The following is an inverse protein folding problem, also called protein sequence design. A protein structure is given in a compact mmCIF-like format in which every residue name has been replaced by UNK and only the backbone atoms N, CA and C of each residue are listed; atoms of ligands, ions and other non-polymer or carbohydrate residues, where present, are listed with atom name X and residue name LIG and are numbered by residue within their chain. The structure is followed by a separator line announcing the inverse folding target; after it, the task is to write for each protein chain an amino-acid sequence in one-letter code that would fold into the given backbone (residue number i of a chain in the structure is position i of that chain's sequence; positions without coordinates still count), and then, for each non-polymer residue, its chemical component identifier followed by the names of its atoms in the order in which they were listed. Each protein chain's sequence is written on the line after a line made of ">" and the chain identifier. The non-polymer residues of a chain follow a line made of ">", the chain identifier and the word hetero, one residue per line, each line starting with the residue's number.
data_IF_898310345972
#
_entry.id   IF_898310345972
#
_cell.length_a   1.000
_cell.length_b   1.000
_cell.length_c   1.000
_cell.angle_alpha   90.00
_cell.angle_beta   90.00
_cell.angle_gamma   90.00
#
_symmetry.space_group_name_H-M   'P 1'
#
loop_
_entity.id
_entity.type
_entity.pdbx_description
1 polymer ?
#
# COMPACT_ATOMS: atom_id res chain seq x y z
N UNK A 1 25.20 -5.75 -6.97
CA UNK A 1 25.37 -7.52 -6.54
C UNK A 1 23.70 -7.22 -6.22
N UNK A 2 22.97 -8.79 -6.57
CA UNK A 2 21.67 -9.51 -6.72
C UNK A 2 22.20 -10.62 -5.87
N UNK A 3 20.68 -10.95 -4.28
CA UNK A 3 20.62 -11.52 -3.68
C UNK A 3 19.39 -12.66 -3.82
N UNK A 4 19.50 -13.62 -3.97
CA UNK A 4 18.40 -14.71 -4.41
C UNK A 4 17.54 -15.85 -3.22
N UNK A 5 16.62 -15.58 -2.89
CA UNK A 5 16.43 -15.91 -1.56
C UNK A 5 14.86 -17.01 -1.52
N UNK A 6 14.50 -17.91 -1.63
CA UNK A 6 13.44 -18.27 -1.33
C UNK A 6 12.38 -18.19 -0.25
N UNK A 7 11.83 -17.69 -0.23
CA UNK A 7 10.69 -17.30 1.13
C UNK A 7 9.59 -18.02 1.34
N UNK A 8 9.28 -18.77 0.56
CA UNK A 8 8.36 -20.08 0.15
C UNK A 8 8.02 -20.59 -0.49
N UNK A 9 7.54 -21.81 -0.65
CA UNK A 9 7.48 -22.65 -2.09
C UNK A 9 7.01 -21.78 -3.42
N UNK A 10 7.38 -21.53 -4.26
CA UNK A 10 6.62 -20.81 -5.19
C UNK A 10 7.10 -19.23 -5.05
N UNK A 11 7.63 -18.85 -4.41
CA UNK A 11 7.63 -17.39 -3.81
C UNK A 11 9.23 -16.89 -3.16
N UNK A 12 9.90 -16.12 -3.95
CA UNK A 12 11.37 -15.89 -3.99
C UNK A 12 11.28 -14.40 -3.29
N UNK A 13 12.34 -14.07 -2.68
CA UNK A 13 13.11 -12.23 -2.83
C UNK A 13 13.92 -12.09 -3.65
N UNK A 14 14.20 -11.14 -4.45
CA UNK A 14 15.24 -10.51 -4.74
C UNK A 14 15.82 -9.21 -4.92
N UNK A 15 16.70 -9.23 -3.81
CA UNK A 15 17.36 -7.95 -2.97
C UNK A 15 18.54 -7.79 -4.06
N UNK A 16 18.73 -6.28 -4.86
CA UNK A 16 19.22 -5.69 -5.79
C UNK A 16 19.90 -4.62 -5.28
N UNK A 17 21.52 -4.37 -4.46
CA UNK A 17 22.14 -3.09 -4.04
C UNK A 17 23.18 -3.12 -4.60
N UNK A 18 23.92 -1.86 -4.46
CA UNK A 18 25.24 -1.48 -5.09
C UNK A 18 25.20 -1.55 -6.88
N UNK A 19 26.47 -1.58 -7.45
CA UNK A 19 26.32 -1.27 -8.72
C UNK A 19 25.83 -3.38 -9.10
N UNK A 20 24.76 -3.01 -10.24
CA UNK A 20 24.87 -4.87 -11.03
C UNK A 20 25.74 -5.03 -11.81
N UNK A 21 26.21 -5.92 -12.06
CA UNK A 21 27.55 -6.14 -12.68
C UNK A 21 26.84 -7.82 -13.64
N UNK A 22 27.77 -7.93 -14.63
CA UNK A 22 27.95 -9.21 -15.26
C UNK A 22 27.57 -10.46 -14.65
N UNK A 23 28.11 -10.57 -13.95
CA UNK A 23 27.89 -11.96 -12.62
C UNK A 23 26.55 -11.65 -12.47
N UNK A 24 26.06 -10.84 -11.24
CA UNK A 24 25.00 -10.04 -10.77
C UNK A 24 23.40 -10.77 -12.27
N UNK A 25 23.71 -10.38 -13.52
CA UNK A 25 22.75 -10.40 -14.70
C UNK A 25 23.32 -12.25 -15.03
N UNK A 26 24.26 -13.04 -14.83
CA UNK A 26 24.46 -14.42 -15.33
C UNK A 26 23.59 -15.25 -14.41
N UNK A 27 23.46 -14.65 -13.08
CA UNK A 27 22.83 -15.71 -11.91
C UNK A 27 21.15 -15.06 -11.96
N UNK A 28 20.74 -14.07 -12.24
CA UNK A 28 19.71 -13.76 -12.28
C UNK A 28 18.95 -14.61 -13.59
N UNK A 29 19.92 -14.61 -14.74
CA UNK A 29 19.35 -15.11 -15.93
C UNK A 29 19.35 -16.42 -15.59
N UNK A 30 20.02 -17.35 -15.11
CA UNK A 30 20.06 -18.85 -14.36
C UNK A 30 18.89 -18.97 -13.59
N UNK A 31 18.61 -18.48 -12.18
CA UNK A 31 17.30 -18.37 -11.63
C UNK A 31 16.12 -18.34 -12.70
N UNK A 32 16.03 -17.40 -13.85
CA UNK A 32 14.44 -17.36 -14.59
C UNK A 32 14.26 -18.95 -15.50
N UNK A 33 15.98 -19.20 -15.84
CA UNK A 33 15.50 -20.23 -16.45
C UNK A 33 14.67 -21.71 -15.90
N UNK A 34 15.68 -21.47 -14.74
CA UNK A 34 15.68 -22.91 -13.51
C UNK A 34 14.23 -22.90 -13.60
N UNK A 35 13.21 -21.63 -12.64
CA UNK A 35 11.92 -21.14 -12.62
C UNK A 35 11.25 -21.68 -13.85
N UNK A 36 11.32 -21.08 -15.19
CA UNK A 36 10.37 -21.93 -16.45
C UNK A 36 10.81 -23.35 -16.59
N UNK A 37 12.00 -23.72 -16.54
CA UNK A 37 11.81 -25.16 -16.02
C UNK A 37 11.27 -26.27 -15.56
N UNK A 38 11.22 -25.37 -14.46
CA UNK A 38 10.15 -26.29 -13.21
C UNK A 38 8.72 -25.85 -14.18
N UNK A 39 8.14 -24.99 -14.57
CA UNK A 39 6.75 -24.88 -15.37
C UNK A 39 6.22 -24.45 -14.21
N UNK A 40 6.31 -23.68 -12.92
CA UNK A 40 5.91 -23.64 -11.50
C UNK A 40 5.50 -21.94 -11.69
N UNK A 41 4.42 -21.35 -11.69
CA UNK A 41 4.02 -20.32 -11.42
C UNK A 41 4.55 -19.61 -9.71
N UNK A 42 4.28 -18.41 -9.74
CA UNK A 42 4.67 -17.90 -8.58
C UNK A 42 4.32 -16.73 -8.19
N UNK A 43 5.27 -15.98 -7.13
CA UNK A 43 5.16 -14.59 -6.80
C UNK A 43 6.59 -14.01 -6.36
N UNK A 44 6.82 -13.24 -6.48
CA UNK A 44 8.28 -12.44 -6.11
C UNK A 44 7.81 -11.30 -5.68
N UNK A 45 8.89 -11.18 -4.72
CA UNK A 45 9.36 -9.43 -3.82
C UNK A 45 10.82 -9.29 -4.33
N UNK A 46 10.48 -7.57 -5.04
CA UNK A 46 12.05 -7.24 -5.58
C UNK A 46 12.38 -6.32 -4.30
N UNK A 47 13.60 -6.15 -4.00
CA UNK A 47 13.97 -5.36 -2.84
C UNK A 47 14.90 -4.12 -3.76
N UNK A 48 14.83 -2.97 -4.27
CA UNK A 48 15.47 -1.86 -5.20
C UNK A 48 16.24 -0.58 -4.00
N UNK A 49 16.11 -0.67 -2.67
CA UNK A 49 15.62 0.40 -1.42
C UNK A 49 17.61 0.99 -1.83
N UNK A 50 18.46 -0.25 -1.95
CA UNK A 50 19.73 -0.12 -2.27
C UNK A 50 20.31 0.36 -3.40
N UNK A 51 19.99 0.26 -4.55
CA UNK A 51 20.58 0.43 -5.73
C UNK A 51 21.03 1.77 -5.92
N UNK A 52 22.43 1.93 -6.04
CA UNK A 52 22.94 2.93 -6.58
C UNK A 52 22.92 3.21 -8.21
N UNK A 53 21.77 3.52 -8.78
CA UNK A 53 21.36 3.77 -10.12
C UNK A 53 21.55 2.84 -11.03
N UNK A 54 20.77 2.83 -12.33
CA UNK A 54 20.77 2.26 -13.12
C UNK A 54 21.84 2.81 -14.45
N UNK A 55 22.85 1.66 -14.75
CA UNK A 55 23.81 2.16 -15.95
C UNK A 55 23.00 1.25 -16.99
N UNK A 56 22.25 2.08 -18.06
CA UNK A 56 22.08 1.45 -19.50
C UNK A 56 23.20 0.67 -20.17
N UNK A 57 24.75 1.13 -19.71
CA UNK A 57 25.90 0.48 -20.52
C UNK A 57 25.84 -1.09 -20.04
N UNK A 58 25.46 -1.91 -18.75
CA UNK A 58 25.54 -3.26 -18.63
C UNK A 58 24.74 -3.85 -18.77
N UNK A 59 23.59 -3.81 -19.80
CA UNK A 59 22.51 -4.58 -20.57
C UNK A 59 22.61 -4.66 -21.89
N UNK A 60 24.00 -4.15 -22.45
CA UNK A 60 24.25 -4.76 -23.79
C UNK A 60 24.24 -6.62 -24.38
N UNK A 61 24.59 -7.14 -23.49
CA UNK A 61 24.44 -8.97 -23.99
C UNK A 61 23.04 -9.16 -22.99
N UNK A 62 22.46 -8.73 -21.90
CA UNK A 62 21.49 -8.92 -21.55
C UNK A 62 19.73 -8.71 -22.32
N UNK A 63 20.08 -7.69 -23.02
CA UNK A 63 18.35 -7.91 -24.36
C UNK A 63 18.41 -8.99 -25.39
N UNK A 64 19.34 -9.99 -25.59
CA UNK A 64 19.23 -10.98 -25.79
C UNK A 64 18.23 -11.82 -24.71
N UNK A 65 18.11 -11.91 -23.38
CA UNK A 65 17.37 -12.29 -22.43
C UNK A 65 16.11 -12.29 -22.44
N UNK A 66 15.99 -11.08 -22.56
CA UNK A 66 14.72 -10.16 -22.40
C UNK A 66 13.22 -11.19 -22.96
N UNK A 67 13.46 -11.53 -23.83
CA UNK A 67 12.48 -12.65 -23.86
C UNK A 67 12.16 -13.90 -22.91
N UNK A 68 13.13 -13.85 -22.49
CA UNK A 68 13.01 -15.38 -21.39
C UNK A 68 12.19 -14.28 -19.90
N UNK A 69 12.67 -13.12 -19.50
CA UNK A 69 12.19 -12.47 -18.08
C UNK A 69 11.52 -12.12 -18.78
N UNK A 70 10.51 -11.91 -19.94
CA UNK A 70 9.38 -11.48 -20.08
C UNK A 70 8.67 -12.81 -19.66
N UNK A 71 8.40 -14.20 -20.37
CA UNK A 71 8.04 -15.00 -20.33
C UNK A 71 7.54 -15.66 -18.92
N UNK A 72 8.92 -15.43 -18.15
CA UNK A 72 8.86 -15.51 -17.04
C UNK A 72 8.07 -14.47 -15.74
N UNK A 73 7.86 -13.37 -16.48
CA UNK A 73 7.10 -12.11 -15.34
C UNK A 73 5.93 -12.72 -15.84
N UNK A 74 5.42 -13.20 -16.81
CA UNK A 74 4.02 -13.51 -17.82
C UNK A 74 3.55 -15.05 -16.28
N UNK A 75 4.33 -15.74 -16.32
CA UNK A 75 4.33 -17.29 -15.11
C UNK A 75 4.08 -16.14 -13.91
N UNK A 76 4.32 -15.29 -13.63
CA UNK A 76 3.97 -14.46 -12.48
C UNK A 76 2.44 -14.40 -11.84
N UNK A 77 2.38 -15.15 -10.70
CA UNK A 77 0.83 -14.40 -9.64
C UNK A 77 0.68 -13.06 -8.95
N UNK A 78 2.07 -12.71 -8.57
CA UNK A 78 1.88 -11.57 -7.77
C UNK A 78 3.36 -11.21 -7.95
N UNK A 79 3.67 -10.19 -7.94
CA UNK A 79 5.03 -8.73 -7.99
C UNK A 79 5.18 -7.87 -7.25
N UNK A 80 5.68 -8.25 -6.19
CA UNK A 80 5.49 -6.68 -5.28
C UNK A 80 7.01 -6.36 -5.10
N UNK A 81 7.23 -5.10 -5.51
CA UNK A 81 8.20 -4.80 -5.42
C UNK A 81 8.94 -3.25 -4.27
N UNK A 82 9.59 -3.15 -3.77
CA UNK A 82 10.37 -2.46 -2.68
C UNK A 82 11.29 -1.25 -2.81
N UNK A 83 10.83 0.33 -3.14
CA UNK A 83 11.63 0.88 -4.04
C UNK A 83 11.75 2.40 -2.97
N UNK A 84 12.47 3.13 -3.32
CA UNK A 84 12.30 4.41 -3.02
C UNK A 84 11.20 5.31 -4.60
N UNK A 85 10.68 6.23 -4.17
CA UNK A 85 10.17 7.03 -4.72
C UNK A 85 10.30 7.40 -6.46
N UNK A 86 11.54 7.12 -7.18
CA UNK A 86 12.14 7.54 -8.44
C UNK A 86 11.34 6.40 -9.19
N UNK A 87 11.37 4.99 -9.25
CA UNK A 87 10.27 3.94 -9.49
C UNK A 87 9.33 4.03 -10.12
N UNK A 88 8.55 5.13 -9.62
CA UNK A 88 7.07 5.28 -9.49
C UNK A 88 6.86 6.20 -10.92
N UNK A 89 7.87 6.50 -11.46
CA UNK A 89 7.84 7.71 -12.99
C UNK A 89 8.20 6.40 -14.27
N UNK A 90 8.52 5.42 -14.08
CA UNK A 90 9.00 4.42 -14.81
C UNK A 90 7.26 3.05 -14.36
N UNK A 91 6.99 2.81 -13.37
CA UNK A 91 5.78 1.74 -12.93
C UNK A 91 4.64 2.75 -13.83
N UNK A 92 4.39 3.85 -13.78
CA UNK A 92 3.17 4.59 -14.87
C UNK A 92 3.28 4.05 -16.45
N UNK A 93 4.17 3.26 -16.98
CA UNK A 93 4.49 2.95 -18.22
C UNK A 93 4.16 1.51 -18.41
N UNK A 94 4.59 1.04 -17.03
CA UNK A 94 4.11 -0.54 -17.25
C UNK A 94 2.74 -0.54 -16.30
N UNK A 95 2.21 -0.23 -15.96
CA UNK A 95 0.43 -0.07 -15.88
C UNK A 95 -0.06 0.08 -17.16
N UNK A 96 0.79 1.24 -18.17
CA UNK A 96 -0.57 1.50 -19.40
C UNK A 96 0.23 0.42 -20.13
N UNK A 97 0.93 -0.92 -19.81
CA UNK A 97 1.38 -1.75 -20.80
C UNK A 97 0.61 -2.87 -20.33
N UNK A 98 0.02 -3.28 -19.16
CA UNK A 98 -1.06 -4.08 -19.04
C UNK A 98 -0.79 -5.65 -19.33
N UNK A 99 0.61 -6.25 -18.73
CA UNK A 99 0.69 -7.58 -18.60
C UNK A 99 -0.66 -8.10 -18.07
N UNK A 100 -1.55 -8.91 -19.10
CA UNK A 100 -2.85 -9.48 -18.29
C UNK A 100 -2.67 -10.56 -17.77
N UNK A 101 -3.42 -10.60 -16.48
CA UNK A 101 -3.46 -11.66 -15.15
C UNK A 101 -2.17 -11.82 -14.49
N UNK A 102 -1.17 -10.46 -14.66
CA UNK A 102 -0.17 -10.50 -13.45
C UNK A 102 -0.84 -9.97 -12.87
N UNK A 103 -0.45 -9.45 -11.46
CA UNK A 103 -1.00 -8.74 -10.25
C UNK A 103 0.62 -8.05 -9.67
N UNK A 104 0.59 -6.54 -9.59
CA UNK A 104 1.61 -6.22 -9.21
C UNK A 104 1.47 -4.77 -8.60
N UNK A 105 2.61 -4.75 -7.08
CA UNK A 105 2.12 -3.14 -6.32
C UNK A 105 3.70 -2.92 -6.32
N UNK A 106 3.32 -1.66 -5.38
CA UNK A 106 4.90 -1.01 -4.93
C UNK A 106 4.82 -0.47 -4.09
N UNK A 107 5.50 -0.52 -3.40
CA UNK A 107 5.57 -0.03 -1.94
C UNK A 107 6.88 0.19 -1.22
N UNK A 108 7.05 1.46 -0.30
CA UNK A 108 7.74 1.95 0.28
C UNK A 108 8.83 0.86 1.12
N UNK A 109 9.70 1.60 1.35
CA UNK A 109 10.27 0.94 2.25
C UNK A 109 10.42 0.04 3.32
N UNK A 110 9.77 1.34 4.22
CA UNK A 110 8.63 0.78 5.66
C UNK A 110 7.57 0.16 5.48
N UNK A 111 6.89 -0.31 4.45
CA UNK A 111 6.28 -1.62 3.61
C UNK A 111 6.46 -2.98 3.22
N UNK A 112 8.25 -2.85 3.80
CA UNK A 112 8.24 -4.19 3.61
C UNK A 112 7.56 -5.53 3.91
N UNK A 113 6.81 -5.40 5.36
CA UNK A 113 6.21 -6.57 5.85
C UNK A 113 4.97 -7.10 5.13
N UNK A 114 4.26 -5.28 4.35
CA UNK A 114 3.03 -5.85 4.14
C UNK A 114 3.33 -6.50 2.61
N UNK A 115 4.17 -5.74 1.78
CA UNK A 115 4.72 -6.35 0.35
C UNK A 115 5.30 -8.29 0.42
N UNK A 116 6.00 -8.31 1.67
CA UNK A 116 5.86 -9.68 2.09
C UNK A 116 4.56 -10.54 2.35
N UNK A 117 3.92 -10.32 3.14
CA UNK A 117 2.71 -10.55 3.84
C UNK A 117 1.89 -10.79 2.34
N UNK A 118 1.39 -10.29 1.36
CA UNK A 118 1.28 -9.73 0.15
C UNK A 118 1.65 -11.05 -0.57
N UNK A 119 3.01 -11.20 -0.96
CA UNK A 119 3.44 -12.11 -2.19
C UNK A 119 3.19 -13.61 -1.03
N UNK A 120 3.28 -13.46 -0.22
CA UNK A 120 3.09 -14.94 1.00
C UNK A 120 1.59 -15.27 0.74
N UNK A 121 0.63 -14.47 0.02
CA UNK A 121 -0.66 -15.04 0.20
C UNK A 121 -1.11 -14.39 1.82
N UNK A 122 -0.78 -14.02 2.61
CA UNK A 122 -1.56 -13.95 3.67
C UNK A 122 -2.34 -12.50 3.52
N UNK A 123 -2.52 -11.75 2.52
CA UNK A 123 -2.97 -10.75 2.25
C UNK A 123 -3.50 -10.96 0.76
N UNK A 124 -4.74 -10.78 0.49
CA UNK A 124 -5.99 -10.79 -0.28
C UNK A 124 -5.58 -9.69 -1.14
N UNK A 125 -5.38 -8.81 -1.24
CA UNK A 125 -4.67 -7.46 -1.63
C UNK A 125 -3.72 -6.51 -1.60
N UNK A 126 -2.67 -5.74 -2.46
CA UNK A 126 -1.60 -5.52 -2.35
C UNK A 126 -1.26 -4.96 -0.86
N UNK A 127 -2.12 -3.67 -0.65
CA UNK A 127 -2.06 -3.23 0.57
C UNK A 127 -3.01 -3.00 1.63
N UNK A 128 -3.28 -4.06 1.99
CA UNK A 128 -3.99 -5.25 2.96
C UNK A 128 -3.61 -5.17 4.16
N UNK A 129 -4.10 -4.89 5.60
CA UNK A 129 -3.68 -4.66 6.61
C UNK A 129 -2.74 -3.03 6.70
N UNK A 130 -2.85 -2.17 5.83
CA UNK A 130 -2.78 -1.09 6.09
C UNK A 130 -3.70 0.06 7.09
N UNK A 131 -4.66 -0.57 6.98
CA UNK A 131 -5.74 0.02 7.94
C UNK A 131 -6.13 -1.14 9.28
N UNK A 132 -5.47 -0.63 10.59
CA UNK A 132 -6.04 -1.22 11.86
C UNK A 132 -7.11 -1.14 12.34
N UNK A 133 -8.33 -1.54 12.92
CA UNK A 133 -9.07 -1.08 13.78
C UNK A 133 -8.83 -1.11 15.36
N UNK A 134 -8.40 -0.08 15.84
CA UNK A 134 -8.13 -0.41 17.44
C UNK A 134 -9.45 0.00 18.43
N UNK A 135 -8.99 -0.69 19.61
CA UNK A 135 -10.28 -0.84 20.59
C UNK A 135 -10.01 -0.18 21.50
N UNK A 136 -10.87 1.19 20.93
CA UNK A 136 -11.07 2.30 22.27
C UNK A 136 -12.63 2.46 22.54
N UNK A 137 -12.91 1.19 22.71
CA UNK A 137 -14.33 0.86 23.39
C UNK A 137 -15.72 0.90 22.21
N UNK A 138 -16.49 0.32 22.97
CA UNK A 138 -18.01 0.60 21.73
C UNK A 138 -18.50 1.57 21.61
N UNK A 139 -18.23 2.33 22.11
CA UNK A 139 -18.82 4.02 21.77
C UNK A 139 -17.92 4.77 20.63
N UNK A 140 -16.72 5.03 20.04
CA UNK A 140 -15.66 4.70 19.49
C UNK A 140 -15.52 4.27 18.52
N UNK A 141 -15.52 4.20 17.01
CA UNK A 141 -15.11 3.41 16.20
C UNK A 141 -13.68 4.24 15.61
N UNK A 142 -12.50 3.40 16.35
CA UNK A 142 -11.56 4.06 15.68
C UNK A 142 -10.02 3.32 15.16
N UNK A 143 -9.94 3.85 14.29
CA UNK A 143 -8.79 3.12 13.13
C UNK A 143 -7.43 3.54 13.08
N UNK A 144 -6.53 3.13 12.51
CA UNK A 144 -5.20 3.12 12.45
C UNK A 144 -4.57 3.07 10.70
N UNK A 145 -4.34 4.08 10.00
CA UNK A 145 -3.37 3.80 8.98
C UNK A 145 -2.03 4.05 9.26
N UNK A 146 -1.62 2.99 8.95
CA UNK A 146 -0.44 2.81 9.01
C UNK A 146 0.59 2.32 7.39
N UNK A 147 0.01 2.45 6.46
CA UNK A 147 0.47 2.32 5.24
C UNK A 147 -0.30 2.72 3.80
N UNK A 148 0.12 2.62 2.95
CA UNK A 148 -0.88 3.31 1.65
C UNK A 148 -2.18 2.41 1.75
N UNK A 149 -3.32 3.03 1.34
CA UNK A 149 -4.29 2.55 1.22
C UNK A 149 -4.71 2.69 -0.03
N UNK A 150 -4.86 1.08 -0.71
CA UNK A 150 -5.27 1.06 -2.13
C UNK A 150 -7.36 1.15 -2.32
N UNK A 151 -8.29 1.12 -3.41
CA UNK A 151 -9.29 1.37 -3.38
C UNK A 151 -9.90 0.19 -2.96
N UNK A 152 -9.64 -0.99 -2.64
CA UNK A 152 -10.14 -2.50 -2.24
C UNK A 152 -9.97 -2.00 -0.76
N UNK A 153 -8.38 -1.71 -0.04
CA UNK A 153 -8.58 -1.40 1.42
C UNK A 153 -9.62 -0.38 1.47
N UNK A 154 -9.67 1.01 1.13
CA UNK A 154 -10.87 1.93 1.26
C UNK A 154 -12.23 1.76 1.66
N UNK A 155 -12.48 0.64 0.33
CA UNK A 155 -14.21 -0.16 0.67
C UNK A 155 -14.24 -1.03 1.80
N UNK A 156 -13.21 -1.91 2.02
CA UNK A 156 -13.09 -2.56 3.21
C UNK A 156 -13.01 -2.11 4.63
N UNK A 157 -12.60 -0.62 5.12
CA UNK A 157 -12.18 0.14 6.43
C UNK A 157 -13.88 0.90 5.63
N UNK A 158 -14.34 1.64 5.12
CA UNK A 158 -15.73 2.43 4.79
C UNK A 158 -16.52 1.28 5.28
N UNK A 159 -16.66 0.21 4.85
CA UNK A 159 -17.68 -0.98 5.38
C UNK A 159 -17.50 -0.99 6.94
N UNK A 160 -16.60 -1.30 7.40
CA UNK A 160 -16.05 -1.38 8.55
C UNK A 160 -16.66 -0.42 10.00
N UNK A 161 -15.68 0.87 9.09
CA UNK A 161 -17.00 2.40 9.77
C UNK A 161 -18.64 2.10 9.90
N UNK A 162 -18.99 1.64 8.33
CA UNK A 162 -20.87 1.75 8.37
C UNK A 162 -21.03 0.85 9.76
N UNK A 163 -20.68 -0.67 9.72
CA UNK A 163 -20.69 -1.39 10.45
C UNK A 163 -20.45 -1.42 12.11
N UNK A 164 -19.77 -0.30 12.89
CA UNK A 164 -19.74 -0.15 13.44
C UNK A 164 -20.85 1.44 13.88
N UNK A 165 -21.06 2.36 12.95
CA UNK A 165 -21.83 3.24 13.19
C UNK A 165 -23.27 2.80 13.05
N UNK A 166 -22.99 1.56 12.70
CA UNK A 166 -24.75 1.17 12.48
C UNK A 166 -25.63 0.74 13.91
N UNK A 167 -24.40 0.83 14.78
CA UNK A 167 -24.44 -0.15 16.39
C UNK A 167 -25.60 1.14 16.87
N UNK A 168 -25.82 0.72 17.97
CA UNK A 168 -26.56 2.05 19.04
C UNK A 168 -25.73 2.35 19.37
N UNK A 169 -24.74 2.14 19.74
CA UNK A 169 -23.58 2.64 20.90
C UNK A 169 -22.89 3.31 20.41
N UNK A 170 -22.39 3.29 19.20
CA UNK A 170 -21.16 4.31 18.63
C UNK A 170 -21.42 5.58 17.69
N UNK A 171 -20.87 6.42 18.11
CA UNK A 171 -21.51 7.55 17.87
C UNK A 171 -20.22 8.63 17.52
N UNK A 172 -18.86 8.01 17.60
CA UNK A 172 -17.46 8.58 17.47
C UNK A 172 -16.61 7.73 16.47
N UNK A 173 -15.91 8.71 15.95
CA UNK A 173 -15.10 7.94 14.96
C UNK A 173 -13.38 9.07 15.59
N UNK A 174 -12.60 7.76 15.26
CA UNK A 174 -11.47 7.86 15.49
C UNK A 174 -10.44 7.84 14.59
N UNK A 175 -9.40 9.07 13.30
CA UNK A 175 -8.80 7.61 12.32
C UNK A 175 -7.48 8.13 13.01
N UNK A 176 -6.30 8.05 13.27
CA UNK A 176 -5.34 7.94 13.43
C UNK A 176 -4.02 7.65 11.70
N UNK A 177 -3.74 8.51 11.65
CA UNK A 177 -3.17 8.33 10.25
C UNK A 177 -1.14 8.46 10.67
N UNK A 178 -0.58 7.48 10.83
CA UNK A 178 0.76 7.60 11.13
C UNK A 178 1.74 7.87 10.54
N UNK A 179 1.45 7.23 8.99
CA UNK A 179 2.87 7.39 7.85
C UNK A 179 1.82 7.99 6.92
N UNK A 180 1.67 8.77 5.78
CA UNK A 180 1.34 9.02 4.65
C UNK A 180 1.73 8.84 3.25
N UNK A 181 2.03 7.87 3.16
CA UNK A 181 2.41 7.05 1.48
C UNK A 181 1.37 7.98 0.03
N UNK A 182 0.79 9.04 0.57
CA UNK A 182 0.05 9.09 -0.83
C UNK A 182 -1.43 8.65 -0.82
N UNK A 183 -2.01 9.08 -1.89
CA UNK A 183 -3.47 8.62 -1.89
C UNK A 183 -3.51 8.30 -3.48
N UNK A 184 -3.99 7.95 -4.00
CA UNK A 184 -4.65 7.77 -5.43
C UNK A 184 -6.36 8.94 -5.30
N UNK A 185 -5.66 10.20 -4.97
CA UNK A 185 -6.75 11.16 -4.66
C UNK A 185 -8.16 11.49 -5.62
N UNK A 186 -8.07 10.63 -6.75
CA UNK A 186 -8.89 10.61 -7.67
C UNK A 186 -10.05 9.65 -7.19
N UNK A 187 -9.59 8.38 -6.26
CA UNK A 187 -10.63 7.54 -5.94
C UNK A 187 -11.39 8.09 -4.35
N UNK A 188 -10.46 8.77 -3.35
CA UNK A 188 -10.96 9.11 -2.68
C UNK A 188 -12.00 10.54 -2.42
N UNK A 189 -11.62 11.20 -3.46
CA UNK A 189 -12.27 12.26 -4.09
C UNK A 189 -13.69 12.27 -5.37
N UNK A 190 -13.74 10.70 -5.55
CA UNK A 190 -15.02 10.45 -6.44
C UNK A 190 -16.19 10.57 -5.64
N UNK A 191 -17.07 11.64 -6.68
CA UNK A 191 -17.80 11.73 -6.62
C UNK A 191 -18.89 10.99 -5.77
N UNK A 192 -18.77 9.35 -5.28
CA UNK A 192 -19.24 8.41 -4.95
C UNK A 192 -18.79 7.93 -3.69
N UNK A 193 -17.42 8.20 -3.42
CA UNK A 193 -17.28 8.06 -2.03
C UNK A 193 -17.68 9.18 -1.45
N UNK A 194 -17.70 10.41 -1.88
CA UNK A 194 -17.86 11.70 -0.87
C UNK A 194 -19.31 11.48 -0.25
N UNK A 195 -19.84 11.28 -1.14
CA UNK A 195 -21.53 11.11 -0.75
C UNK A 195 -21.88 10.02 0.17
N UNK A 196 -21.00 9.02 0.24
CA UNK A 196 -20.86 8.00 1.21
C UNK A 196 -20.60 8.53 2.31
N UNK A 197 -19.26 8.92 2.47
CA UNK A 197 -18.87 9.37 3.77
C UNK A 197 -19.42 10.65 4.51
N UNK A 198 -20.71 11.31 3.72
CA UNK A 198 -21.26 12.53 4.19
C UNK A 198 -22.47 11.49 4.89
N UNK A 199 -23.05 10.64 4.28
CA UNK A 199 -23.65 9.99 5.44
C UNK A 199 -23.35 9.36 6.21
N UNK A 200 -22.02 8.93 6.27
CA UNK A 200 -21.49 8.29 7.36
C UNK A 200 -21.24 9.16 8.85
N UNK A 201 -21.06 10.02 8.17
CA UNK A 201 -20.73 11.77 8.98
C UNK A 201 -22.05 12.12 9.44
N UNK A 202 -23.17 12.37 9.16
CA UNK A 202 -24.23 12.36 9.38
C UNK A 202 -24.83 11.63 10.75
N UNK A 203 -24.21 10.51 10.96
CA UNK A 203 -24.45 9.66 12.24
C UNK A 203 -23.46 9.48 13.25
N UNK A 204 -22.02 10.58 12.87
CA UNK A 204 -21.28 10.54 14.19
C UNK A 204 -21.71 11.77 15.02
N UNK A 205 -21.39 12.21 16.26
CA UNK A 205 -21.46 13.20 16.89
C UNK A 205 -20.28 14.33 16.98
N UNK A 206 -18.96 13.48 16.87
CA UNK A 206 -17.47 13.78 16.99
C UNK A 206 -16.63 12.90 15.87
N UNK A 207 -15.38 13.70 15.24
CA UNK A 207 -14.80 12.88 14.52
C UNK A 207 -13.65 13.20 14.70
N UNK A 208 -12.66 13.01 15.23
CA UNK A 208 -11.04 13.00 15.52
C UNK A 208 -10.57 12.72 14.17
N UNK A 209 -9.31 13.25 13.65
CA UNK A 209 -8.33 13.48 13.07
C UNK A 209 -6.93 13.45 13.63
N UNK A 210 -6.02 12.23 13.83
CA UNK A 210 -4.84 12.44 14.46
C UNK A 210 -3.58 12.25 13.12
N UNK A 211 -2.95 13.32 13.09
CA UNK A 211 -1.55 13.31 12.19
C UNK A 211 -1.92 13.68 10.78
N UNK A 212 -1.49 12.91 10.07
CA UNK A 212 -1.71 13.27 8.35
C UNK A 212 -1.46 14.87 7.61
N UNK A 213 -1.69 14.63 6.55
CA UNK A 213 -0.61 15.86 5.93
C UNK A 213 -1.32 17.04 6.20
N UNK A 214 -0.96 18.13 6.03
CA UNK A 214 -1.15 19.54 6.81
C UNK A 214 -2.73 20.16 5.75
N UNK A 215 -2.54 19.26 4.02
CA UNK A 215 -4.37 20.30 3.87
C UNK A 215 -5.33 19.30 4.20
N UNK A 216 -5.06 18.19 4.41
CA UNK A 216 -5.98 17.15 5.02
C UNK A 216 -6.72 17.71 6.29
N UNK A 217 -5.56 18.61 7.30
CA UNK A 217 -5.95 19.65 7.79
C UNK A 217 -6.95 20.56 7.42
N UNK A 218 -6.19 21.30 6.49
CA UNK A 218 -7.29 22.51 5.90
C UNK A 218 -9.00 22.01 5.33
N UNK A 219 -8.36 20.73 4.83
CA UNK A 219 -10.15 20.42 4.51
C UNK A 219 -10.98 19.90 5.22
N UNK A 220 -10.40 19.41 6.70
CA UNK A 220 -10.91 19.11 7.78
C UNK A 220 -11.90 20.48 8.01
N UNK A 221 -11.41 21.58 8.69
CA UNK A 221 -11.95 23.15 8.81
C UNK A 221 -12.62 23.23 7.99
N UNK A 222 -12.88 23.00 6.98
CA UNK A 222 -13.53 23.72 5.66
C UNK A 222 -14.94 23.15 5.79
N UNK A 223 -14.92 21.44 5.71
CA UNK A 223 -16.24 20.07 5.90
C UNK A 223 -16.84 21.05 7.37
N UNK A 224 -16.31 21.35 8.32
CA UNK A 224 -16.78 21.31 9.80
C UNK A 224 -17.79 22.06 10.18
N UNK A 225 -18.09 22.86 9.04
CA UNK A 225 -19.14 23.95 8.79
C UNK A 225 -20.00 23.57 8.31
N UNK A 226 -20.27 22.40 7.51
CA UNK A 226 -21.45 21.98 6.63
C UNK A 226 -21.84 20.52 6.97
N UNK A 227 -21.70 19.85 8.14
CA UNK A 227 -21.51 19.13 8.29
C UNK A 227 -22.16 18.84 9.79
N UNK A 228 -22.94 18.20 10.40
CA UNK A 228 -23.06 18.32 11.66
C UNK A 228 -22.36 17.36 12.97
N UNK A 229 -21.35 16.48 12.55
CA UNK A 229 -20.49 16.27 14.11
C UNK A 229 -19.37 17.38 14.27
N UNK A 230 -19.21 17.29 15.17
CA UNK A 230 -17.67 18.01 15.38
C UNK A 230 -17.03 17.46 14.67
N UNK A 231 -15.77 17.80 13.56
CA UNK A 231 -14.72 17.63 13.44
C UNK A 231 -13.57 18.46 13.95
N UNK A 232 -12.61 17.64 14.51
CA UNK A 232 -11.17 18.12 15.10
C UNK A 232 -9.96 17.37 14.79
N UNK A 233 -8.72 17.96 14.07
CA UNK A 233 -8.01 17.58 14.01
C UNK A 233 -6.41 17.79 15.27
N UNK A 234 -5.95 16.53 15.18
CA UNK A 234 -4.69 16.98 16.13
C UNK A 234 -3.51 16.23 15.53
N UNK A 235 -2.52 16.79 16.07
CA UNK A 235 -1.01 16.25 16.03
C UNK A 235 -0.88 15.24 16.43
N UNK A 236 0.32 14.03 15.72
CA UNK A 236 0.34 13.17 15.99
C UNK A 236 1.15 12.55 17.36
N UNK A 237 1.51 13.53 18.20
CA UNK A 237 1.57 13.79 19.85
C UNK A 237 0.30 13.85 20.61
N UNK A 238 -0.68 14.69 19.75
CA UNK A 238 -1.44 15.09 20.59
C UNK A 238 -2.69 13.84 20.64
N UNK A 239 -2.34 12.44 20.43
CA UNK A 239 -3.31 11.05 20.35
C UNK A 239 -3.97 11.17 21.54
N UNK A 240 -3.93 11.14 22.81
CA UNK A 240 -4.15 10.95 24.07
C UNK A 240 -5.07 11.98 24.19
N UNK A 241 -4.88 13.58 23.72
CA UNK A 241 -5.90 15.07 23.80
C UNK A 241 -7.02 14.35 22.93
N UNK A 242 -7.32 13.99 21.52
CA UNK A 242 -7.96 13.81 20.68
C UNK A 242 -8.80 12.62 21.47
N UNK A 243 -8.15 11.81 21.73
CA UNK A 243 -9.21 10.79 22.59
C UNK A 243 -10.31 11.56 23.65
N UNK A 244 -9.17 11.85 24.71
CA UNK A 244 -9.83 12.53 25.83
C UNK A 244 -11.11 13.74 25.49
N UNK A 245 -10.93 14.55 24.29
CA UNK A 245 -11.83 15.09 23.49
C UNK A 245 -12.69 14.68 22.84
N UNK A 246 -13.07 13.33 22.53
CA UNK A 246 -13.98 11.99 22.06
C UNK A 246 -14.57 12.02 23.22
N UNK A 247 -13.80 11.60 24.07
CA UNK A 247 -15.17 11.13 25.44
C UNK A 247 -15.53 12.17 26.28
N UNK A 248 -15.41 13.49 26.14
CA UNK A 248 -16.23 14.72 26.32
C UNK A 248 -17.57 14.96 26.27
#
# INVERSE_FOLDING_TARGET
>A
MIDIEKIADNVHRIAIYGEFGEDDARAFVTFVRDRQAAGEGGSVLIDLVSLAGWSLSAMSEEIAHLPALVRWLYSLDRIAVVSDEEWLRGAARLESALLPGIAYAVYDEDEMDAARAWVLGESDHPHGGAVNELDLGADIAAFEVVGRIDREEAERVLDSVRARLAGTDCSKLMVVIRKWHGFEADAALSRHAMNSKIDLLRHCERYAVVGGPDWLRAMAGTFGALVKPEVRTFDLDEEDEALAWLRS
#
